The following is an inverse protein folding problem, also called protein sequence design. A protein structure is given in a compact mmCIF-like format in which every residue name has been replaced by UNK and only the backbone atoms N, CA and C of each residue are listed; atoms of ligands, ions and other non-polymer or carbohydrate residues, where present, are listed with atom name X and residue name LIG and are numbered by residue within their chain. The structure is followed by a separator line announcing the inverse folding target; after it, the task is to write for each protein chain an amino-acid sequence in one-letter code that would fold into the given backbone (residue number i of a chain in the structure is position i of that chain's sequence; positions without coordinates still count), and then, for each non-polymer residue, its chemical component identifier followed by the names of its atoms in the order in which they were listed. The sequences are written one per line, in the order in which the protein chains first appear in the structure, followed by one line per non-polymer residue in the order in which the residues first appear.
data_IF_897463661598
#
_entry.id   IF_897463661598
#
_cell.length_a   1.000
_cell.length_b   1.000
_cell.length_c   1.000
_cell.angle_alpha   90.00
_cell.angle_beta   90.00
_cell.angle_gamma   90.00
#
_symmetry.space_group_name_H-M   'P 1'
#
loop_
_entity.id
_entity.type
_entity.pdbx_description
1 polymer ?
#
# COMPACT_ATOMS: atom_id res chain seq x y z
N UNK A 1 40.13 -23.60 2.61
CA UNK A 1 40.89 -22.67 2.76
C UNK A 1 40.01 -21.81 3.32
N UNK A 2 39.76 -21.47 4.81
CA UNK A 2 38.69 -20.96 5.52
C UNK A 2 39.30 -19.15 5.70
N UNK A 3 38.61 -18.26 4.80
CA UNK A 3 38.98 -16.79 5.11
C UNK A 3 37.58 -16.41 6.00
N UNK A 4 38.04 -16.16 7.14
CA UNK A 4 37.66 -15.01 7.96
C UNK A 4 37.04 -13.63 7.19
N UNK A 5 36.45 -12.70 7.25
CA UNK A 5 36.21 -11.81 7.29
C UNK A 5 35.93 -10.93 8.73
N UNK A 6 36.39 -9.72 8.60
CA UNK A 6 36.29 -8.90 10.05
C UNK A 6 35.25 -8.45 10.20
N UNK A 7 34.50 -8.28 11.07
CA UNK A 7 32.97 -7.24 11.94
C UNK A 7 33.84 -6.11 12.17
N UNK A 8 33.05 -5.06 11.25
CA UNK A 8 33.35 -3.35 11.65
C UNK A 8 32.04 -2.98 12.28
N UNK A 9 32.64 -2.53 13.98
CA UNK A 9 31.65 -2.50 14.57
C UNK A 9 30.90 -0.37 14.26
N UNK A 10 30.33 -0.39 14.70
CA UNK A 10 29.91 1.31 13.94
C UNK A 10 29.17 1.54 15.15
N UNK A 11 29.29 2.53 16.17
CA UNK A 11 29.02 3.29 17.13
C UNK A 11 28.31 3.84 17.26
N UNK A 12 27.22 4.39 17.70
CA UNK A 12 26.01 5.49 17.80
C UNK A 12 26.45 6.67 17.77
N UNK A 13 25.82 7.49 17.59
CA UNK A 13 25.53 9.05 17.88
C UNK A 13 24.00 9.56 17.98
N UNK A 14 23.69 9.67 19.33
CA UNK A 14 22.50 10.38 19.75
C UNK A 14 22.32 12.30 19.58
N UNK A 15 21.62 12.30 19.22
CA UNK A 15 22.22 13.93 19.08
C UNK A 15 19.99 14.67 19.62
N UNK A 16 19.45 14.68 20.52
CA UNK A 16 18.22 15.35 20.84
C UNK A 16 18.33 16.43 21.14
N UNK A 17 17.37 17.35 20.46
CA UNK A 17 17.25 18.88 20.73
C UNK A 17 15.66 19.06 20.75
N UNK A 18 14.66 19.35 21.63
CA UNK A 18 13.86 20.19 22.56
C UNK A 18 13.32 20.88 21.66
N UNK A 19 12.45 20.80 21.65
CA UNK A 19 11.12 22.42 22.21
C UNK A 19 11.22 23.57 21.72
N UNK A 20 9.52 24.03 20.97
CA UNK A 20 9.07 25.16 21.05
C UNK A 20 7.63 25.20 21.11
N UNK A 21 7.37 25.58 22.27
CA UNK A 21 6.23 26.24 22.33
C UNK A 21 5.87 27.17 21.86
N UNK A 22 4.23 27.82 21.95
CA UNK A 22 3.52 28.92 21.78
C UNK A 22 2.63 28.96 20.90
N UNK A 23 1.36 29.16 21.07
CA UNK A 23 0.72 30.33 21.86
C UNK A 23 -0.31 30.19 20.82
N UNK A 24 -1.83 30.70 21.80
CA UNK A 24 -2.58 31.61 22.05
C UNK A 24 -3.08 32.15 20.93
N UNK A 25 -4.28 32.59 20.80
CA UNK A 25 -5.02 33.41 21.26
C UNK A 25 -6.09 33.76 20.25
N UNK A 26 -7.64 33.29 20.47
CA UNK A 26 -8.95 34.36 20.79
C UNK A 26 -9.31 34.96 19.89
N UNK A 27 -10.88 34.55 19.85
CA UNK A 27 -11.86 35.59 19.77
C UNK A 27 -12.56 36.10 18.57
N UNK A 28 -13.95 35.58 18.94
CA UNK A 28 -14.98 36.78 19.32
C UNK A 28 -15.58 37.21 17.84
N UNK A 29 -16.86 36.84 17.75
CA UNK A 29 -17.40 37.42 18.08
C UNK A 29 -18.48 37.55 16.70
N UNK A 30 -19.86 36.97 16.96
CA UNK A 30 -21.44 37.70 16.94
C UNK A 30 -21.81 38.51 15.30
N UNK A 31 -22.96 37.85 14.73
CA UNK A 31 -23.66 38.25 14.36
C UNK A 31 -24.61 37.68 13.07
N UNK A 32 -25.80 37.18 13.22
CA UNK A 32 -26.90 37.35 12.92
C UNK A 32 -27.15 37.95 11.33
N UNK A 33 -28.08 37.27 10.60
CA UNK A 33 -29.30 37.67 9.98
C UNK A 33 -29.22 36.40 8.99
N UNK A 34 -30.58 35.50 9.12
CA UNK A 34 -31.89 35.34 8.35
C UNK A 34 -31.72 34.79 6.66
N UNK A 35 -32.18 34.38 6.67
CA UNK A 35 -33.34 33.31 5.82
C UNK A 35 -32.55 32.37 4.18
N UNK A 36 -33.26 31.54 4.29
CA UNK A 36 -33.67 31.08 3.61
C UNK A 36 -33.45 30.23 2.41
N UNK A 37 -33.04 29.15 1.87
CA UNK A 37 -33.48 28.29 1.00
C UNK A 37 -32.75 26.85 0.73
N UNK A 38 -33.73 26.09 0.58
CA UNK A 38 -33.25 24.39 0.59
C UNK A 38 -32.18 24.37 -0.16
N UNK A 39 -31.30 23.30 1.09
CA UNK A 39 -30.42 22.70 0.91
C UNK A 39 -31.22 21.48 0.93
N UNK A 40 -30.76 21.04 -0.03
CA UNK A 40 -31.25 19.63 -0.76
C UNK A 40 -29.72 18.88 0.53
N UNK A 41 -30.11 18.02 1.36
CA UNK A 41 -29.03 16.75 2.12
C UNK A 41 -28.77 16.14 1.53
N UNK A 42 -27.08 16.10 0.86
CA UNK A 42 -26.81 15.29 0.79
C UNK A 42 -26.37 14.07 1.27
N UNK A 43 -27.15 13.24 1.84
CA UNK A 43 -27.01 12.06 2.48
C UNK A 43 -25.79 11.67 2.32
N UNK A 44 -24.30 11.80 2.96
CA UNK A 44 -23.80 11.05 2.89
C UNK A 44 -24.06 10.02 3.97
N UNK A 45 -24.53 8.93 2.96
CA UNK A 45 -24.56 7.18 3.58
C UNK A 45 -22.84 7.86 3.69
N UNK A 46 -22.41 7.53 4.98
CA UNK A 46 -21.50 7.14 6.15
C UNK A 46 -21.51 5.27 5.88
N UNK A 47 -21.33 5.00 4.94
CA UNK A 47 -20.36 3.51 4.70
C UNK A 47 -20.01 2.83 5.83
N UNK A 48 -20.83 2.34 7.21
CA UNK A 48 -20.10 1.91 8.30
C UNK A 48 -19.32 0.47 7.11
N UNK A 49 -17.58 1.21 7.52
CA UNK A 49 -16.89 0.41 6.98
C UNK A 49 -16.80 -1.24 7.80
N UNK A 50 -17.55 -2.32 6.72
CA UNK A 50 -17.37 -3.66 7.04
C UNK A 50 -15.79 -4.04 6.39
N UNK A 51 -15.46 -4.57 6.94
CA UNK A 51 -13.67 -4.66 6.54
C UNK A 51 -13.89 -5.76 5.92
N UNK A 52 -14.00 -5.45 4.57
CA UNK A 52 -13.62 -6.21 3.23
C UNK A 52 -12.78 -7.44 3.43
N UNK A 53 -13.23 -8.89 2.59
CA UNK A 53 -12.31 -10.12 2.63
C UNK A 53 -12.34 -10.47 1.45
N UNK A 54 -11.31 -11.09 0.95
CA UNK A 54 -11.52 -11.59 -0.16
C UNK A 54 -10.28 -12.64 -0.75
N UNK A 55 -10.31 -12.61 -2.33
CA UNK A 55 -9.20 -13.29 -2.64
C UNK A 55 -8.93 -12.13 -3.76
N UNK A 56 -7.03 -12.16 -4.20
CA UNK A 56 -6.52 -11.32 -4.69
C UNK A 56 -6.10 -12.47 -5.57
N UNK A 57 -6.06 -12.28 -7.10
CA UNK A 57 -4.65 -13.34 -7.88
C UNK A 57 -4.14 -12.57 -8.73
N UNK A 58 -2.68 -12.28 -8.20
CA UNK A 58 -1.68 -11.93 -9.75
C UNK A 58 -1.28 -12.99 -10.16
N UNK A 59 -0.47 -12.84 -11.06
CA UNK A 59 0.20 -13.60 -12.28
C UNK A 59 1.63 -12.34 -12.92
N UNK A 60 2.53 -13.48 -13.18
CA UNK A 60 3.31 -13.26 -13.73
C UNK A 60 4.71 -13.84 -14.96
N UNK A 61 4.70 -13.50 -15.92
CA UNK A 61 4.96 -14.32 -17.05
C UNK A 61 4.32 -15.35 -17.64
N UNK A 62 4.62 -16.27 -18.45
CA UNK A 62 5.95 -16.53 -18.84
C UNK A 62 6.56 -15.72 -19.72
N UNK A 63 6.18 -14.31 -20.16
CA UNK A 63 6.61 -13.35 -21.54
C UNK A 63 6.72 -12.31 -20.26
N UNK A 64 6.79 -11.03 -21.30
CA UNK A 64 7.13 -9.79 -20.05
C UNK A 64 5.12 -9.10 -20.08
N UNK A 65 4.63 -10.32 -19.43
CA UNK A 65 3.57 -9.76 -18.82
C UNK A 65 3.24 -9.68 -17.32
N UNK A 66 2.72 -8.87 -16.46
CA UNK A 66 2.09 -8.95 -14.51
C UNK A 66 0.91 -8.27 -14.85
N UNK A 67 0.05 -9.28 -14.19
CA UNK A 67 -1.43 -8.59 -14.08
C UNK A 67 -1.91 -9.09 -13.08
N UNK A 68 -3.15 -8.88 -12.30
CA UNK A 68 -3.83 -9.32 -11.17
C UNK A 68 -5.57 -8.71 -11.54
N UNK A 69 -6.24 -9.64 -11.28
CA UNK A 69 -7.51 -10.11 -11.70
C UNK A 69 -8.42 -9.35 -11.50
N UNK A 70 -8.23 -8.32 -10.39
CA UNK A 70 -8.79 -7.15 -9.96
C UNK A 70 -8.16 -6.10 -10.38
N UNK A 71 -9.17 -4.56 -10.79
CA UNK A 71 -8.27 -3.08 -10.65
C UNK A 71 -8.86 -2.68 -9.74
N UNK A 72 -9.81 -2.79 -9.08
CA UNK A 72 -10.59 -1.59 -7.68
C UNK A 72 -11.20 -3.13 -6.94
N UNK A 73 -11.12 -2.59 -5.72
CA UNK A 73 -11.22 -3.39 -4.54
C UNK A 73 -11.66 -2.56 -3.19
N UNK A 74 -12.47 -2.83 -2.26
CA UNK A 74 -12.66 -2.03 -0.86
C UNK A 74 -11.40 -2.67 -0.22
N UNK A 75 -11.29 -1.37 0.72
CA UNK A 75 -10.65 -1.85 1.72
C UNK A 75 -10.79 -2.86 3.04
N UNK A 76 -9.50 -3.62 2.92
CA UNK A 76 -9.64 -4.95 3.68
C UNK A 76 -8.79 -6.26 4.02
N UNK A 77 -8.99 -7.44 4.38
CA UNK A 77 -7.86 -8.01 4.29
C UNK A 77 -8.10 -8.93 3.49
N UNK A 78 -6.95 -9.08 2.60
CA UNK A 78 -7.29 -9.99 1.20
C UNK A 78 -6.17 -11.46 1.35
N UNK A 79 -6.37 -12.43 0.85
CA UNK A 79 -5.36 -13.64 0.28
C UNK A 79 -4.97 -12.89 -0.92
N UNK A 80 -3.99 -12.69 -1.45
CA UNK A 80 -3.22 -12.78 -2.79
C UNK A 80 -2.69 -13.85 -3.10
N UNK A 81 -2.85 -14.28 -3.93
CA UNK A 81 -2.28 -15.56 -4.28
C UNK A 81 -1.56 -15.31 -5.74
N UNK A 82 -0.11 -15.31 -5.28
CA UNK A 82 0.10 -15.14 -7.01
C UNK A 82 0.89 -16.66 -8.15
N UNK A 83 0.76 -16.55 -9.36
CA UNK A 83 1.19 -17.67 -9.83
C UNK A 83 2.66 -17.06 -10.67
N UNK A 84 3.20 -17.36 -10.54
CA UNK A 84 4.70 -16.89 -11.15
C UNK A 84 5.15 -18.29 -11.87
N UNK A 85 4.99 -17.79 -13.26
CA UNK A 85 5.25 -18.88 -14.47
C UNK A 85 7.04 -18.50 -14.98
N UNK A 86 7.63 -17.61 -14.18
CA UNK A 86 8.67 -17.90 -15.01
C UNK A 86 10.17 -17.28 -14.48
N UNK A 87 11.06 -17.63 -13.85
CA UNK A 87 12.80 -17.75 -13.21
C UNK A 87 13.19 -16.76 -13.71
N UNK A 88 12.81 -15.34 -14.36
CA UNK A 88 13.25 -14.60 -14.52
C UNK A 88 12.17 -13.19 -14.58
N UNK A 89 11.35 -13.31 -13.81
CA UNK A 89 10.58 -12.39 -13.25
C UNK A 89 10.11 -12.61 -11.14
N UNK A 90 9.56 -11.42 -10.59
CA UNK A 90 9.09 -11.34 -9.60
C UNK A 90 7.63 -11.03 -10.06
N UNK A 91 7.01 -11.10 -8.54
CA UNK A 91 5.61 -10.17 -8.47
C UNK A 91 6.07 -9.53 -7.19
N UNK A 92 6.18 -8.08 -7.03
CA UNK A 92 6.36 -7.20 -5.85
C UNK A 92 5.34 -6.45 -5.90
N UNK A 93 4.48 -6.39 -4.84
CA UNK A 93 3.28 -5.92 -4.71
C UNK A 93 3.37 -4.47 -3.35
N UNK A 94 3.46 -3.42 -3.63
CA UNK A 94 3.55 -2.16 -2.49
C UNK A 94 2.38 -1.58 -2.51
N UNK A 95 2.53 -0.96 -1.33
CA UNK A 95 1.42 0.18 -1.28
C UNK A 95 1.03 0.66 0.31
N UNK A 96 -0.01 1.56 0.69
CA UNK A 96 -0.39 2.00 1.73
C UNK A 96 -0.59 0.81 3.07
N UNK A 97 -0.63 1.09 4.32
CA UNK A 97 -0.29 0.74 5.32
C UNK A 97 1.14 -0.01 5.15
N UNK A 98 1.67 0.05 4.41
CA UNK A 98 3.25 -0.93 4.69
C UNK A 98 3.66 -2.10 4.16
N UNK A 99 2.33 -2.56 2.71
CA UNK A 99 2.32 -3.58 2.42
C UNK A 99 3.26 -3.79 1.59
N UNK A 100 4.16 -4.61 1.56
CA UNK A 100 5.42 -4.41 0.88
C UNK A 100 5.36 -6.44 0.65
N UNK A 101 5.09 -6.87 -0.26
CA UNK A 101 5.23 -8.64 -0.14
C UNK A 101 5.80 -8.83 -1.74
N UNK A 102 6.50 -9.63 -1.71
CA UNK A 102 7.45 -10.40 -3.45
C UNK A 102 7.82 -11.69 -3.35
N UNK A 103 7.34 -12.07 -4.66
CA UNK A 103 8.17 -13.24 -5.27
C UNK A 103 9.45 -13.52 -5.54
N UNK A 104 10.02 -14.36 -5.25
CA UNK A 104 11.41 -14.64 -5.63
C UNK A 104 11.74 -14.30 -6.86
N UNK A 105 12.42 -14.04 -7.68
CA UNK A 105 12.87 -13.96 -9.26
C UNK A 105 12.87 -14.81 -9.52
N UNK A 106 14.52 -15.68 -9.10
CA UNK A 106 14.60 -17.13 -9.49
C UNK A 106 13.65 -18.44 -9.24
N UNK A 107 12.20 -17.70 -8.83
CA UNK A 107 11.60 -19.04 -8.45
C UNK A 107 10.58 -19.54 -9.50
N UNK A 108 9.29 -19.73 -9.35
CA UNK A 108 7.89 -20.29 -9.68
C UNK A 108 7.31 -20.94 -8.94
N UNK A 109 5.94 -20.80 -9.71
CA UNK A 109 4.72 -21.51 -9.13
C UNK A 109 4.33 -20.53 -7.84
N UNK A 110 2.94 -21.27 -7.24
CA UNK A 110 2.52 -20.29 -6.43
C UNK A 110 3.07 -19.95 -5.24
N UNK A 111 2.49 -18.76 -4.74
CA UNK A 111 2.78 -18.18 -3.78
C UNK A 111 1.57 -17.66 -3.17
N UNK A 112 1.62 -17.24 -1.71
CA UNK A 112 0.18 -16.84 -1.17
C UNK A 112 0.55 -15.73 -0.05
N UNK A 113 0.06 -14.88 -0.32
CA UNK A 113 0.62 -13.44 1.18
C UNK A 113 -0.62 -13.11 1.95
N UNK A 114 -1.27 -13.13 2.94
CA UNK A 114 -2.31 -12.10 3.92
C UNK A 114 -1.98 -10.67 3.66
N UNK A 115 -2.99 -9.85 3.26
CA UNK A 115 -2.16 -8.81 2.83
C UNK A 115 -3.40 -7.57 3.30
N UNK A 116 -3.14 -6.80 4.63
CA UNK A 116 -4.46 -5.80 4.80
C UNK A 116 -3.95 -4.83 3.92
N UNK A 117 -5.13 -4.21 3.54
CA UNK A 117 -5.50 -3.32 2.58
C UNK A 117 -6.21 -1.73 2.74
N UNK A 118 -5.61 -0.79 2.86
CA UNK A 118 -6.22 0.44 3.36
C UNK A 118 -6.52 1.48 1.93
N UNK A 119 -7.19 1.93 1.78
CA UNK A 119 -7.67 3.26 1.09
C UNK A 119 -6.60 3.96 0.34
N UNK A 120 -6.07 3.61 -0.82
CA UNK A 120 -5.35 4.56 -2.03
C UNK A 120 -4.91 3.51 -2.87
N UNK A 121 -4.23 3.46 -3.40
CA UNK A 121 -3.06 2.64 -5.04
C UNK A 121 -1.74 1.99 -4.53
N UNK A 122 -2.30 0.59 -4.84
CA UNK A 122 -1.19 -0.11 -4.73
C UNK A 122 -0.52 -0.45 -6.51
N UNK A 123 0.90 -0.82 -6.20
CA UNK A 123 1.09 -0.99 -7.03
C UNK A 123 1.91 -2.42 -7.60
N UNK A 124 2.41 -3.35 -8.70
CA UNK A 124 2.79 -4.05 -8.54
C UNK A 124 3.52 -4.19 -9.63
N UNK A 125 4.85 -4.91 -9.72
CA UNK A 125 5.48 -4.80 -10.71
C UNK A 125 6.19 -5.93 -10.45
N UNK A 126 7.27 -6.30 -11.63
CA UNK A 126 8.47 -6.81 -12.17
C UNK A 126 9.77 -6.04 -11.53
N UNK A 127 10.42 -6.65 -10.66
CA UNK A 127 11.54 -5.57 -10.27
C UNK A 127 12.84 -5.54 -11.45
N UNK A 128 12.98 -6.65 -12.08
CA UNK A 128 14.24 -6.90 -13.32
C UNK A 128 13.42 -6.11 -14.41
N UNK A 129 12.04 -6.12 -14.67
CA UNK A 129 11.57 -5.46 -15.61
C UNK A 129 10.90 -4.43 -15.30
N UNK A 130 11.22 -3.76 -14.36
CA UNK A 130 9.73 -2.38 -13.76
C UNK A 130 9.21 -1.45 -15.10
N UNK A 131 10.19 -1.32 -15.54
CA UNK A 131 9.47 -0.37 -17.13
C UNK A 131 8.62 -1.01 -17.85
N UNK A 132 8.79 -1.81 -17.87
CA UNK A 132 7.46 -2.59 -18.61
C UNK A 132 6.58 -3.32 -18.29
N UNK A 133 6.73 -4.47 -17.06
CA UNK A 133 5.76 -4.74 -16.48
C UNK A 133 5.21 -4.37 -14.85
N UNK A 134 4.29 -3.93 -15.37
CA UNK A 134 3.90 -3.27 -13.97
C UNK A 134 2.10 -3.27 -14.16
N UNK A 135 1.45 -2.61 -13.16
CA UNK A 135 0.01 -2.38 -12.62
C UNK A 135 -0.17 -1.52 -11.64
N UNK A 136 -1.65 -1.65 -11.71
CA UNK A 136 -1.83 -0.55 -10.16
C UNK A 136 -3.13 -1.57 -9.93
N UNK A 137 -3.64 -1.71 -8.33
CA UNK A 137 -4.77 -1.82 -7.92
C UNK A 137 -5.24 -0.55 -7.20
N UNK A 138 -6.68 0.07 -7.01
CA UNK A 138 -7.39 0.82 -6.63
C UNK A 138 -8.30 0.54 -5.19
N UNK A 139 -7.68 0.56 -4.17
CA UNK A 139 -8.39 0.60 -3.07
C UNK A 139 -9.11 1.28 -2.46
N UNK A 140 -10.53 1.32 -2.13
CA UNK A 140 -11.56 2.04 -1.78
C UNK A 140 -12.07 2.04 -0.28
#
# INVERSE_FOLDING_TARGET
MKRLLPATLFVAAAAALAAGCGGSSSSSSSSDTTAGSDTTAATTTATTGGTASGTLAGKVGPGFDISMDKSTVAAGTYTLTVDDQASAHDFHFTGPGGVDVTTDVSGTGTKTFTVDLQAGTYTFVCDPHSSSMHGTLTVT
#
